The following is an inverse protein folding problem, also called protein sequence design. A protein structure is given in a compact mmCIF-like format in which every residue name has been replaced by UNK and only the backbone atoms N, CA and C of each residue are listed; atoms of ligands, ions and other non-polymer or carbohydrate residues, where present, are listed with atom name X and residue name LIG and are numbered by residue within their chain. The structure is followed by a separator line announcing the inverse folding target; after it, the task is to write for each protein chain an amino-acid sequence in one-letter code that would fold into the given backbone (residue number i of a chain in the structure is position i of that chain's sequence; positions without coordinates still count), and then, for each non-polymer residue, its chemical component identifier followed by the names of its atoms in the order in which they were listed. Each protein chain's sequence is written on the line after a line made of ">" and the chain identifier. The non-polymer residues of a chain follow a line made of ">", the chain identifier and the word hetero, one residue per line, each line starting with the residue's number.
data_IF_358959106081
#
_entry.id   IF_358959106081
#
_cell.length_a   1.000
_cell.length_b   1.000
_cell.length_c   1.000
_cell.angle_alpha   90.00
_cell.angle_beta   90.00
_cell.angle_gamma   90.00
#
_symmetry.space_group_name_H-M   'P 1'
#
loop_
_entity.id
_entity.type
_entity.pdbx_description
1 polymer ?
#
# COMPACT_ATOMS: atom_id res chain seq x y z
N UNK A 1 -2.24 2.44 -6.64
CA UNK A 1 -1.17 1.70 -5.75
C UNK A 1 -1.01 0.81 -4.44
N UNK A 2 -2.35 0.56 -3.93
CA UNK A 2 -2.44 0.38 -2.55
C UNK A 2 -2.06 -1.22 -2.48
N UNK A 3 -1.74 -1.99 -3.48
CA UNK A 3 -2.42 -3.23 -3.67
C UNK A 3 -0.27 -3.44 -3.15
N UNK A 4 0.51 -2.51 -4.22
CA UNK A 4 2.03 -2.44 -4.31
C UNK A 4 2.60 -2.13 -3.17
N UNK A 5 1.80 -1.52 -2.62
CA UNK A 5 2.18 -0.66 -1.16
C UNK A 5 2.34 -1.77 -0.13
N UNK A 6 0.88 -2.33 0.02
CA UNK A 6 0.59 -3.19 0.36
C UNK A 6 1.63 -4.82 0.54
N UNK A 7 2.00 -5.12 -0.12
CA UNK A 7 3.02 -6.12 -0.81
C UNK A 7 4.18 -5.78 -0.05
N UNK A 8 4.51 -4.51 -0.62
CA UNK A 8 6.01 -4.42 0.26
C UNK A 8 6.06 -4.02 1.72
N UNK A 9 5.11 -3.57 2.27
CA UNK A 9 4.90 -3.99 3.23
C UNK A 9 5.32 -5.01 4.37
N UNK A 10 3.91 -5.76 3.60
CA UNK A 10 3.95 -7.39 4.28
C UNK A 10 5.67 -8.08 3.98
N UNK A 11 6.45 -7.49 2.67
CA UNK A 11 7.67 -8.52 2.49
C UNK A 11 8.83 -8.24 3.91
N UNK A 12 8.29 -6.82 3.84
CA UNK A 12 9.31 -6.05 4.87
C UNK A 12 8.93 -6.94 6.40
N UNK A 13 8.01 -6.73 6.56
CA UNK A 13 7.38 -7.69 7.92
C UNK A 13 8.03 -9.09 7.77
N UNK A 14 7.77 -10.03 7.15
CA UNK A 14 8.23 -11.26 6.92
C UNK A 14 10.15 -11.27 6.97
N UNK A 15 10.64 -10.38 6.40
CA UNK A 15 11.98 -10.39 6.40
C UNK A 15 12.29 -10.01 8.31
N UNK A 16 11.38 -9.29 8.80
CA UNK A 16 11.89 -9.04 10.46
C UNK A 16 11.79 -9.85 11.08
N UNK A 17 10.35 -10.53 11.11
CA UNK A 17 9.85 -11.54 11.38
C UNK A 17 11.20 -13.19 11.30
N UNK A 18 11.31 -13.46 10.07
CA UNK A 18 12.78 -14.07 9.84
C UNK A 18 13.59 -13.81 10.43
N UNK A 19 14.28 -13.17 11.31
CA UNK A 19 15.18 -12.25 11.83
C UNK A 19 15.36 -11.98 13.01
N UNK A 20 14.10 -11.99 13.62
CA UNK A 20 13.56 -11.94 14.52
C UNK A 20 13.39 -13.57 15.49
N UNK A 21 13.68 -15.09 14.74
CA UNK A 21 12.81 -16.17 14.85
C UNK A 21 11.86 -16.58 15.05
N UNK A 22 11.08 -15.34 14.66
CA UNK A 22 9.33 -15.96 14.51
C UNK A 22 8.47 -14.98 15.24
N UNK A 23 8.99 -14.23 15.85
CA UNK A 23 8.50 -13.14 16.90
C UNK A 23 7.13 -12.62 16.35
N UNK A 24 6.37 -11.82 17.02
CA UNK A 24 5.42 -10.98 16.53
C UNK A 24 5.00 -9.78 18.00
N UNK A 25 5.53 -10.28 18.60
CA UNK A 25 5.71 -8.90 19.97
C UNK A 25 6.94 -8.27 19.80
N UNK A 26 6.08 -7.05 19.89
CA UNK A 26 7.71 -5.97 19.80
C UNK A 26 8.90 -6.20 20.47
N UNK A 27 8.74 -6.77 21.99
CA UNK A 27 9.31 -6.82 22.52
C UNK A 27 10.29 -8.47 22.78
N UNK A 28 9.68 -8.76 21.82
CA UNK A 28 10.40 -10.71 21.42
C UNK A 28 11.56 -10.26 20.72
N UNK A 29 10.66 -9.55 19.35
CA UNK A 29 11.56 -8.72 18.13
C UNK A 29 12.95 -8.98 18.68
N UNK A 30 12.40 -7.47 19.45
CA UNK A 30 13.61 -7.05 19.80
C UNK A 30 14.91 -7.75 21.03
N UNK A 31 14.29 -8.68 21.57
CA UNK A 31 15.30 -9.75 21.89
C UNK A 31 15.83 -10.18 21.52
N UNK A 32 15.16 -11.49 20.14
CA UNK A 32 15.48 -12.36 18.69
C UNK A 32 16.31 -11.73 17.85
N UNK A 33 16.24 -10.03 17.53
CA UNK A 33 17.55 -9.51 17.20
C UNK A 33 18.97 -9.48 17.80
N UNK A 34 18.65 -9.72 18.95
CA UNK A 34 19.72 -9.31 19.88
C UNK A 34 20.49 -10.80 19.68
N UNK A 35 19.66 -11.60 20.53
CA UNK A 35 19.98 -13.68 20.42
C UNK A 35 20.65 -13.90 19.15
N UNK A 36 19.74 -13.34 18.28
CA UNK A 36 20.42 -13.59 16.89
C UNK A 36 21.78 -12.67 16.69
N UNK A 37 22.07 -12.36 17.21
CA UNK A 37 23.12 -11.07 16.65
C UNK A 37 22.57 -10.47 15.22
N UNK A 38 21.41 -10.29 15.04
CA UNK A 38 21.38 -9.94 13.53
C UNK A 38 20.93 -8.57 13.76
N UNK A 39 21.16 -7.80 14.60
CA UNK A 39 20.37 -6.03 15.23
C UNK A 39 21.41 -5.15 13.92
N UNK A 40 22.89 -5.81 13.21
CA UNK A 40 23.57 -4.72 12.42
C UNK A 40 23.65 -5.60 11.36
N UNK A 41 22.47 -6.77 11.21
CA UNK A 41 22.45 -7.22 9.88
C UNK A 41 21.91 -5.91 8.64
N UNK A 42 22.84 -6.38 7.28
CA UNK A 42 22.24 -5.77 6.58
C UNK A 42 20.55 -5.86 5.44
N UNK A 43 20.35 -7.25 6.17
CA UNK A 43 18.96 -7.91 6.61
C UNK A 43 18.17 -6.91 6.87
N UNK A 44 18.45 -6.40 8.52
CA UNK A 44 17.50 -5.62 8.96
C UNK A 44 17.40 -4.58 8.39
N UNK A 45 18.17 -3.77 7.95
CA UNK A 45 18.05 -2.31 7.42
C UNK A 45 17.40 -2.94 5.94
N UNK A 46 16.94 -4.17 5.13
CA UNK A 46 16.38 -3.95 3.92
C UNK A 46 15.05 -3.58 4.58
N UNK A 47 14.87 -4.45 5.75
CA UNK A 47 13.34 -5.25 6.30
C UNK A 47 12.27 -3.19 6.89
N UNK A 48 13.59 -2.50 7.72
CA UNK A 48 13.10 -1.51 7.89
C UNK A 48 12.81 -0.02 6.71
N UNK A 49 13.57 -0.38 5.81
CA UNK A 49 13.18 0.34 4.62
C UNK A 49 12.21 -0.48 3.61
N UNK A 50 11.70 -1.46 3.83
CA UNK A 50 10.79 -1.78 2.98
C UNK A 50 9.38 -1.63 3.46
N UNK A 51 9.80 -1.55 5.30
CA UNK A 51 8.07 -1.30 6.14
C UNK A 51 8.13 0.23 5.97
N UNK A 52 9.20 1.31 5.85
CA UNK A 52 9.09 2.82 5.69
C UNK A 52 8.38 2.93 4.92
N UNK A 53 8.99 2.49 3.79
CA UNK A 53 8.55 2.80 2.17
C UNK A 53 6.73 2.26 1.96
N UNK A 54 6.14 0.91 2.36
CA UNK A 54 5.28 0.48 2.46
C UNK A 54 4.12 1.57 3.17
N UNK A 55 4.63 1.94 4.61
CA UNK A 55 4.08 3.15 5.11
C UNK A 55 3.60 4.46 4.54
N UNK A 56 5.06 5.10 3.88
CA UNK A 56 5.30 5.88 3.31
C UNK A 56 3.86 6.39 2.63
N UNK A 57 4.21 5.32 1.33
CA UNK A 57 2.96 5.42 0.47
C UNK A 57 1.90 5.33 0.85
N UNK A 58 1.33 5.14 2.10
CA UNK A 58 0.09 5.14 2.54
C UNK A 58 -0.45 6.74 3.08
N UNK A 59 0.55 7.10 3.92
CA UNK A 59 0.42 8.30 4.56
C UNK A 59 0.66 9.40 3.25
N UNK A 60 1.13 9.21 1.99
CA UNK A 60 1.63 10.40 1.24
C UNK A 60 2.49 11.46 1.55
N UNK A 61 3.65 11.39 2.21
CA UNK A 61 4.52 12.20 2.53
C UNK A 61 5.62 12.51 1.12
N UNK A 62 5.87 13.26 1.17
CA UNK A 62 7.12 13.32 -0.12
C UNK A 62 8.18 12.41 0.52
N UNK A 63 8.52 11.55 -0.40
CA UNK A 63 8.78 11.49 -2.17
C UNK A 63 7.20 10.96 -2.50
N UNK A 64 6.86 10.25 -1.67
CA UNK A 64 5.44 9.19 -2.21
C UNK A 64 4.56 9.72 -2.17
N UNK A 65 3.72 11.16 -2.75
CA UNK A 65 2.68 11.69 -2.78
C UNK A 65 2.27 11.62 -4.41
N UNK A 66 3.04 10.81 -5.21
CA UNK A 66 2.79 11.68 -6.39
C UNK A 66 1.77 10.15 -7.41
N UNK A 67 1.56 9.65 -6.14
CA UNK A 67 -0.04 9.13 -6.91
C UNK A 67 -1.50 9.74 -6.24
N UNK A 68 -1.17 10.64 -5.42
CA UNK A 68 -2.15 11.32 -4.88
C UNK A 68 -3.10 12.24 -5.89
N UNK A 69 -2.34 13.10 -6.49
CA UNK A 69 -3.24 14.10 -7.82
C UNK A 69 -3.99 12.86 -8.66
N UNK A 70 -3.25 12.10 -9.20
CA UNK A 70 -3.73 11.23 -10.22
C UNK A 70 -5.34 10.57 -9.15
N UNK A 71 -5.00 10.07 -8.40
CA UNK A 71 -6.39 9.39 -7.95
C UNK A 71 -7.84 10.46 -7.63
N UNK A 72 -7.11 11.70 -6.94
CA UNK A 72 -7.77 12.93 -6.95
C UNK A 72 -8.34 13.05 -8.55
N UNK A 73 -7.61 13.43 -9.62
CA UNK A 73 -8.35 13.41 -10.45
C UNK A 73 -9.41 12.65 -11.17
N UNK A 74 -8.83 11.15 -11.02
CA UNK A 74 -9.49 10.09 -11.95
C UNK A 74 -11.08 10.06 -10.91
N UNK A 75 -11.07 10.47 -9.72
CA UNK A 75 -12.71 10.29 -9.06
C UNK A 75 -13.09 11.14 -9.23
N UNK A 76 -12.88 12.55 -9.85
CA UNK A 76 -13.80 13.49 -10.19
C UNK A 76 -14.22 13.74 -11.44
N UNK A 77 -13.54 12.47 -12.22
CA UNK A 77 -13.45 12.53 -13.47
C UNK A 77 -14.58 10.95 -13.61
N UNK A 78 -14.69 10.15 -12.52
CA UNK A 78 -15.34 9.18 -13.09
C UNK A 78 -17.13 9.96 -12.36
N UNK A 79 -16.97 10.65 -11.34
CA UNK A 79 -18.38 11.51 -10.91
C UNK A 79 -18.51 12.69 -12.07
N UNK A 80 -17.69 12.64 -12.97
CA UNK A 80 -18.50 13.43 -14.05
C UNK A 80 -18.87 12.53 -14.90
N UNK A 81 -18.57 11.80 -15.23
CA UNK A 81 -19.40 10.69 -15.91
C UNK A 81 -20.62 10.94 -15.80
N UNK A 82 -21.52 11.74 -16.86
CA UNK A 82 -23.27 11.70 -16.36
C UNK A 82 -24.10 10.56 -16.57
N UNK A 83 -24.24 10.60 -15.04
CA UNK A 83 -25.74 9.50 -15.40
C UNK A 83 -26.89 9.65 -16.36
N UNK A 84 -26.67 10.72 -16.96
CA UNK A 84 -27.45 11.09 -18.35
C UNK A 84 -26.86 10.07 -19.47
N UNK A 85 -25.79 9.67 -19.46
CA UNK A 85 -25.50 9.26 -20.58
C UNK A 85 -26.07 7.86 -20.62
N UNK A 86 -26.64 7.32 -19.12
CA UNK A 86 -27.05 5.82 -18.80
C UNK A 86 -28.62 5.69 -19.09
N UNK A 87 -29.35 6.98 -18.65
CA UNK A 87 -30.45 7.84 -18.93
C UNK A 87 -30.71 7.68 -20.34
N UNK A 88 -29.94 7.92 -20.78
CA UNK A 88 -30.61 8.94 -22.73
C UNK A 88 -30.30 7.37 -23.60
N UNK A 89 -29.43 6.26 -23.49
CA UNK A 89 -29.17 5.21 -23.71
C UNK A 89 -30.56 4.10 -23.72
N UNK A 90 -31.09 4.61 -22.17
CA UNK A 90 -31.84 3.75 -21.94
C UNK A 90 -33.44 4.13 -22.56
N UNK A 91 -33.39 5.45 -22.45
CA UNK A 91 -34.77 5.65 -23.25
C UNK A 91 -34.55 5.79 -24.95
N UNK A 92 -33.37 5.87 -25.64
CA UNK A 92 -33.39 5.33 -26.62
C UNK A 92 -33.96 4.09 -27.14
N UNK A 93 -33.26 2.87 -26.12
CA UNK A 93 -33.89 1.80 -26.50
C UNK A 93 -35.34 1.51 -26.21
N UNK A 94 -36.27 1.96 -25.43
CA UNK A 94 -37.41 2.30 -25.01
C UNK A 94 -38.33 2.64 -26.65
N UNK A 95 -37.96 3.37 -27.84
CA UNK A 95 -38.35 4.44 -28.57
C UNK A 95 -38.29 3.84 -30.29
N UNK A 96 -37.73 2.11 -29.75
CA UNK A 96 -38.25 1.42 -31.27
C UNK A 96 -38.81 0.75 -31.38
N UNK A 97 -40.38 1.10 -32.50
CA UNK A 97 -41.36 0.00 -32.56
C UNK A 97 -41.09 -1.03 -32.97
#
# INVERSE_FOLDING_TARGET
>A
MGGASSSILVHGLSWLYGLSGGEIELQEIVNGLINTQMYNSPGISIALISITVGIGFKLSPAPFHQWTPDVYEGVRFVRQIPTSISISEMFGFFKTP
#
